data_IF_882211502179
#
_entry.id   IF_882211502179
#
_cell.length_a   1.000
_cell.length_b   1.000
_cell.length_c   1.000
_cell.angle_alpha   90.00
_cell.angle_beta   90.00
_cell.angle_gamma   90.00
#
_symmetry.space_group_name_H-M   'P 1'
#
loop_
_entity.id
_entity.type
_entity.pdbx_description
1 polymer ?
#
# COMPACT_ATOMS: atom_id res chain seq x y z
N UNK A 1 12.47 -17.15 9.43
CA UNK A 1 12.42 -16.15 10.62
C UNK A 1 12.28 -14.59 9.62
N UNK A 2 11.58 -13.79 9.99
CA UNK A 2 11.19 -12.56 9.73
C UNK A 2 12.39 -11.59 10.70
N UNK A 3 13.10 -10.97 9.96
CA UNK A 3 14.32 -9.94 10.75
C UNK A 3 13.42 -8.95 11.85
N UNK A 4 13.97 -9.03 12.85
CA UNK A 4 13.45 -7.77 13.99
C UNK A 4 13.39 -6.57 13.34
N UNK A 5 12.56 -5.92 12.99
CA UNK A 5 11.88 -4.81 12.46
C UNK A 5 13.16 -3.40 12.91
N UNK A 6 13.22 -3.53 14.31
CA UNK A 6 13.65 -2.57 15.02
C UNK A 6 15.19 -2.48 14.54
N UNK A 7 15.36 -3.61 13.87
CA UNK A 7 17.07 -3.56 13.24
C UNK A 7 17.66 -3.05 11.70
N UNK A 8 16.45 -2.85 11.06
CA UNK A 8 16.28 -3.03 9.74
C UNK A 8 15.83 -1.62 8.99
N UNK A 9 16.18 -1.17 7.92
CA UNK A 9 15.71 0.05 7.30
C UNK A 9 15.74 -0.44 6.01
N UNK A 10 14.55 0.67 5.27
CA UNK A 10 13.81 0.27 4.18
C UNK A 10 14.22 1.80 3.16
N UNK A 11 14.69 1.69 2.32
CA UNK A 11 14.49 2.62 1.37
C UNK A 11 14.75 2.20 -0.46
N UNK A 12 13.83 2.58 -0.88
CA UNK A 12 13.18 2.26 -2.27
C UNK A 12 14.34 3.35 -3.81
N UNK A 13 15.48 2.46 -3.72
CA UNK A 13 16.23 3.38 -4.89
C UNK A 13 15.91 3.85 -6.43
N UNK A 14 14.78 3.20 -6.42
CA UNK A 14 14.04 3.31 -7.55
C UNK A 14 12.96 5.12 -7.28
N UNK A 15 12.35 4.98 -5.72
CA UNK A 15 12.20 6.36 -5.75
C UNK A 15 13.11 7.90 -5.30
N UNK A 16 12.95 8.87 -5.80
CA UNK A 16 13.61 9.89 -5.50
C UNK A 16 13.06 10.39 -4.49
N UNK A 17 13.84 10.59 -3.08
CA UNK A 17 13.37 11.02 -2.04
C UNK A 17 12.42 12.37 -1.88
N UNK A 18 12.80 13.06 -2.83
CA UNK A 18 12.46 14.64 -2.84
C UNK A 18 11.13 14.57 -3.49
N UNK A 19 10.69 13.33 -4.23
CA UNK A 19 9.56 13.21 -4.93
C UNK A 19 8.47 12.54 -3.95
N UNK A 20 8.59 12.30 -2.58
CA UNK A 20 7.83 11.47 -1.80
C UNK A 20 6.96 13.01 -1.14
N UNK A 21 5.76 12.78 -1.47
CA UNK A 21 4.57 13.98 -0.84
C UNK A 21 3.31 13.17 -0.22
N UNK A 22 2.60 13.93 0.68
CA UNK A 22 1.46 13.31 1.49
C UNK A 22 0.76 12.51 0.83
N UNK A 23 0.59 12.68 -0.32
CA UNK A 23 -0.36 12.31 -1.50
C UNK A 23 -0.03 10.72 -2.31
N UNK A 24 1.57 10.48 -2.04
CA UNK A 24 2.09 9.56 -2.41
C UNK A 24 2.83 8.81 -1.66
N UNK A 25 2.54 8.87 -0.50
CA UNK A 25 3.84 8.35 0.65
C UNK A 25 3.17 7.02 0.66
N UNK A 26 1.93 6.54 1.20
CA UNK A 26 1.51 5.59 1.03
C UNK A 26 1.72 4.28 -0.18
N UNK A 27 1.60 5.04 -1.41
CA UNK A 27 2.19 3.98 -2.40
C UNK A 27 3.78 3.62 -2.35
N UNK A 28 4.30 4.66 -1.61
CA UNK A 28 5.88 4.43 -1.37
C UNK A 28 6.11 3.12 -0.26
N UNK A 29 5.13 3.58 0.74
CA UNK A 29 5.13 2.62 1.89
C UNK A 29 4.80 1.37 1.78
N UNK A 30 3.43 0.99 0.41
CA UNK A 30 3.34 -0.06 -0.16
C UNK A 30 3.98 -0.81 -0.59
N UNK A 31 5.14 -0.66 -0.62
CA UNK A 31 5.97 -1.47 -1.64
C UNK A 31 6.31 -2.91 -1.12
N UNK A 32 5.98 -3.65 -1.88
CA UNK A 32 6.16 -4.90 -1.64
C UNK A 32 7.44 -5.83 -0.91
N UNK A 33 8.61 -4.94 -1.14
CA UNK A 33 10.09 -5.27 -0.61
C UNK A 33 10.18 -4.64 0.72
N UNK A 34 9.34 -3.57 1.12
CA UNK A 34 9.14 -2.79 2.32
C UNK A 34 8.40 -3.94 3.83
N UNK A 35 10.07 -4.55 4.37
CA UNK A 35 9.66 -5.68 5.18
C UNK A 35 8.43 -4.89 6.22
N UNK A 36 8.53 -3.85 6.22
CA UNK A 36 7.74 -2.99 6.99
C UNK A 36 5.90 -3.03 6.65
N UNK A 37 5.59 -3.66 5.51
CA UNK A 37 4.35 -3.16 4.99
C UNK A 37 3.58 -4.86 5.36
N UNK A 38 2.71 -4.87 5.73
CA UNK A 38 1.85 -5.88 5.92
C UNK A 38 0.79 -6.07 4.54
N UNK A 39 0.73 -7.09 3.76
CA UNK A 39 -0.04 -7.27 2.72
C UNK A 39 -1.32 -8.00 3.44
N UNK A 40 -1.40 -8.29 4.58
CA UNK A 40 -2.65 -8.62 5.07
C UNK A 40 -3.69 -7.03 5.98
N UNK A 41 -2.91 -6.21 5.77
CA UNK A 41 -3.41 -4.85 5.84
C UNK A 41 -4.75 -4.94 5.46
N UNK A 42 -5.56 -3.34 5.90
CA UNK A 42 -7.27 -3.01 4.97
C UNK A 42 -6.35 -2.28 4.10
N UNK A 43 -5.24 -1.69 4.53
CA UNK A 43 -4.91 -0.44 3.06
C UNK A 43 -4.62 -1.33 1.92
N UNK A 44 -3.93 -2.88 2.23
CA UNK A 44 -3.89 -3.45 0.63
C UNK A 44 -5.26 -4.03 0.56
N UNK A 45 -6.41 -4.86 1.77
CA UNK A 45 -7.16 -5.04 0.79
C UNK A 45 -8.20 -3.64 0.08
N UNK A 46 -8.37 -2.76 0.26
CA UNK A 46 -8.89 -1.37 0.03
C UNK A 46 -7.89 -1.03 -1.29
N UNK A 47 -6.53 -1.14 -1.90
CA UNK A 47 -5.80 -0.85 -3.20
C UNK A 47 -6.31 -2.57 -4.08
N UNK A 48 -6.55 -3.46 -3.59
CA UNK A 48 -6.61 -4.86 -4.48
C UNK A 48 -8.16 -4.85 -4.90
N UNK A 49 -8.76 -4.38 -4.28
CA UNK A 49 -10.72 -3.77 -4.31
C UNK A 49 -10.30 -2.88 -5.52
N UNK A 50 -9.15 -1.56 -5.54
CA UNK A 50 -9.42 -0.72 -6.33
C UNK A 50 -10.37 0.06 -6.16
N UNK A 51 -10.65 0.21 -4.82
CA UNK A 51 -12.25 1.13 -4.42
C UNK A 51 -11.32 2.41 -4.94
N UNK A 52 -10.99 3.01 -5.80
CA UNK A 52 -10.68 4.66 -6.03
C UNK A 52 -12.41 4.82 -7.19
N UNK A 53 -13.03 3.95 -7.31
CA UNK A 53 -14.67 4.01 -7.23
C UNK A 53 -15.27 4.60 -6.30
N UNK A 54 -16.55 5.29 -6.64
CA UNK A 54 -17.45 5.53 -5.82
C UNK A 54 -18.00 4.19 -5.06
N UNK A 55 -18.48 4.34 -3.85
CA UNK A 55 -18.90 3.10 -2.98
C UNK A 55 -20.46 2.80 -3.88
N UNK A 56 -21.33 3.59 -4.71
CA UNK A 56 -22.23 3.63 -5.42
C UNK A 56 -22.01 2.26 -6.85
N UNK A 57 -20.93 2.97 -7.12
CA UNK A 57 -20.26 1.69 -8.56
C UNK A 57 -20.06 0.58 -8.20
N UNK A 58 -19.58 0.30 -6.87
CA UNK A 58 -19.26 -1.10 -6.15
C UNK A 58 -20.02 -1.96 -6.13
N UNK A 59 -21.17 -1.32 -5.55
CA UNK A 59 -22.66 -1.73 -4.81
C UNK A 59 -23.13 -2.54 -6.23
N UNK A 60 -23.51 -1.91 -7.10
CA UNK A 60 -23.87 -2.36 -8.56
C UNK A 60 -23.48 -4.09 -8.94
N UNK A 61 -21.99 -4.87 -8.86
CA UNK A 61 -21.96 -5.42 -9.00
C UNK A 61 -21.96 -6.73 -8.29
N UNK A 62 -23.17 -6.54 -7.07
CA UNK A 62 -23.28 -7.34 -5.97
C UNK A 62 -24.51 -7.84 -6.55
N UNK A 63 -25.32 -6.95 -7.21
CA UNK A 63 -26.88 -7.87 -7.26
C UNK A 63 -26.83 -8.27 -8.94
N UNK A 64 -26.39 -9.41 -9.42
CA UNK A 64 -26.76 -10.20 -10.86
C UNK A 64 -26.61 -11.78 -10.31
#
# INVERSE_FOLDING_TARGET
MRPNPLHITFKNPNWPANFITPENVLEYFCNSDNAFYDKSSCNENVRMQNISRPLEECLLLVFF
#
